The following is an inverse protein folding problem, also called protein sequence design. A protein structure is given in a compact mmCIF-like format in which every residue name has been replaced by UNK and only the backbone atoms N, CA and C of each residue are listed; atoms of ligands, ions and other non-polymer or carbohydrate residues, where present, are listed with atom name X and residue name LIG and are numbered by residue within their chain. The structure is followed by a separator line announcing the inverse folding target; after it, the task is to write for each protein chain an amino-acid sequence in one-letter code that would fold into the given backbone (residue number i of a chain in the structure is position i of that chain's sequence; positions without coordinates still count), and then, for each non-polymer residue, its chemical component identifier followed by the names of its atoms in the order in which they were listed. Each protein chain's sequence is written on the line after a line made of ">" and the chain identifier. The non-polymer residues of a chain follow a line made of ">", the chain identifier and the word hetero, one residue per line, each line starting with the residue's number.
data_IF_711922476900
#
_entry.id   IF_711922476900
#
_cell.length_a   1.000
_cell.length_b   1.000
_cell.length_c   1.000
_cell.angle_alpha   90.00
_cell.angle_beta   90.00
_cell.angle_gamma   90.00
#
_symmetry.space_group_name_H-M   'P 1'
#
loop_
_entity.id
_entity.type
_entity.pdbx_description
1 polymer ?
#
# COMPACT_ATOMS: atom_id res chain seq x y z
N UNK A 1 -11.06 -26.70 2.64
CA UNK A 1 -10.15 -26.25 3.45
C UNK A 1 -10.94 -27.21 4.71
N UNK A 2 -12.34 -27.46 4.83
CA UNK A 2 -12.54 -28.47 6.01
C UNK A 2 -11.52 -29.66 6.55
N UNK A 3 -11.87 -30.41 5.45
CA UNK A 3 -10.72 -31.71 5.26
C UNK A 3 -9.85 -31.97 5.67
N UNK A 4 -8.76 -30.69 5.23
CA UNK A 4 -7.49 -30.07 5.54
C UNK A 4 -7.02 -30.10 6.79
N UNK A 5 -7.97 -29.27 7.35
CA UNK A 5 -7.74 -29.04 8.81
C UNK A 5 -8.15 -30.31 9.73
N UNK A 6 -9.14 -30.72 9.66
CA UNK A 6 -9.77 -31.96 10.36
C UNK A 6 -8.40 -32.85 9.86
N UNK A 7 -8.06 -33.37 8.99
CA UNK A 7 -6.75 -34.19 8.83
C UNK A 7 -5.73 -33.84 9.48
N UNK A 8 -5.31 -32.86 9.59
CA UNK A 8 -4.26 -32.10 10.77
C UNK A 8 -4.21 -32.23 12.08
N UNK A 9 -6.02 -32.29 12.63
CA UNK A 9 -6.00 -32.47 13.75
C UNK A 9 -6.16 -33.49 14.33
N UNK A 10 -7.02 -34.49 13.36
CA UNK A 10 -7.72 -35.58 13.74
C UNK A 10 -6.62 -37.09 13.30
N UNK A 11 -6.28 -37.00 11.63
CA UNK A 11 -5.13 -37.39 11.91
C UNK A 11 -3.45 -37.25 12.26
N UNK A 12 -3.10 -36.20 12.01
CA UNK A 12 -1.46 -35.82 12.52
C UNK A 12 -1.66 -36.40 13.39
N UNK A 13 -2.69 -34.63 14.40
CA UNK A 13 -2.64 -34.93 15.71
C UNK A 13 -1.45 -33.49 16.35
N UNK A 14 -1.39 -32.68 14.86
CA UNK A 14 -0.30 -31.91 15.27
C UNK A 14 -0.27 -30.89 16.66
N UNK A 15 0.78 -30.79 17.21
CA UNK A 15 0.58 -30.17 18.40
C UNK A 15 0.80 -28.37 18.68
N UNK A 16 0.82 -27.60 16.88
CA UNK A 16 1.02 -26.38 16.56
C UNK A 16 0.69 -26.23 15.02
N UNK A 17 0.30 -25.47 14.46
CA UNK A 17 0.10 -25.32 12.49
C UNK A 17 0.90 -23.63 13.02
N UNK A 18 2.07 -23.87 12.02
CA UNK A 18 2.59 -22.83 11.45
C UNK A 18 2.12 -22.19 10.00
N UNK A 19 1.93 -20.86 9.82
CA UNK A 19 1.24 -20.71 8.28
C UNK A 19 2.69 -19.93 8.16
N UNK A 20 3.19 -19.98 6.66
CA UNK A 20 4.08 -19.85 6.34
C UNK A 20 3.97 -18.66 5.06
N UNK A 21 4.11 -17.81 5.05
CA UNK A 21 4.05 -16.74 3.94
C UNK A 21 3.72 -15.27 4.11
N UNK A 22 2.89 -15.03 2.93
CA UNK A 22 2.45 -13.50 2.75
C UNK A 22 0.97 -13.32 2.96
N UNK A 23 0.41 -14.24 2.47
CA UNK A 23 -0.87 -14.57 2.66
C UNK A 23 -1.53 -15.91 3.13
N UNK A 24 -2.41 -16.06 4.20
CA UNK A 24 -3.12 -17.00 4.53
C UNK A 24 -4.43 -17.37 4.01
N UNK A 25 -5.04 -18.33 4.62
CA UNK A 25 -6.39 -18.74 3.79
C UNK A 25 -7.55 -18.64 4.92
N UNK A 26 -6.98 -19.21 6.08
CA UNK A 26 -8.02 -19.51 7.34
C UNK A 26 -8.87 -18.19 7.61
N UNK A 27 -8.19 -16.82 7.74
CA UNK A 27 -8.39 -15.88 8.04
C UNK A 27 -9.53 -15.10 7.50
N UNK A 28 -9.73 -15.69 5.89
CA UNK A 28 -10.76 -15.28 5.11
C UNK A 28 -12.20 -16.03 5.03
N UNK A 29 -11.54 -17.21 5.62
CA UNK A 29 -13.23 -18.28 5.98
C UNK A 29 -14.35 -17.30 6.37
N UNK A 30 -15.43 -17.67 6.01
CA UNK A 30 -16.73 -16.91 6.69
C UNK A 30 -16.91 -16.94 8.32
N UNK A 31 -17.41 -15.63 8.45
CA UNK A 31 -17.40 -15.56 9.88
C UNK A 31 -17.48 -13.77 10.56
N UNK A 32 -17.11 -13.32 11.97
CA UNK A 32 -17.27 -12.02 11.84
C UNK A 32 -15.96 -11.28 11.25
N UNK A 33 -16.17 -9.71 10.78
CA UNK A 33 -15.25 -9.07 10.04
C UNK A 33 -14.21 -9.21 11.28
N UNK A 34 -14.34 -8.47 12.55
CA UNK A 34 -13.32 -8.11 13.50
C UNK A 34 -13.70 -9.11 14.80
N UNK A 35 -12.57 -9.93 15.04
CA UNK A 35 -12.70 -11.03 16.28
C UNK A 35 -13.27 -12.31 15.53
N UNK A 36 -13.32 -12.93 16.40
CA UNK A 36 -13.27 -14.53 16.06
C UNK A 36 -14.47 -15.06 17.29
N UNK A 37 -15.68 -15.80 17.30
CA UNK A 37 -15.94 -16.73 18.17
C UNK A 37 -16.24 -18.16 16.99
N UNK A 38 -17.15 -19.10 18.08
CA UNK A 38 -17.02 -20.48 17.95
C UNK A 38 -18.13 -21.31 16.81
N UNK A 39 -19.28 -19.91 16.34
CA UNK A 39 -19.54 -19.83 15.12
C UNK A 39 -19.17 -19.34 13.62
N UNK A 40 -17.73 -18.94 13.96
CA UNK A 40 -16.89 -18.48 12.74
C UNK A 40 -15.86 -19.51 12.51
N UNK A 41 -16.08 -19.65 10.47
CA UNK A 41 -14.96 -20.94 10.30
C UNK A 41 -13.67 -21.11 10.77
N UNK A 42 -13.00 -19.96 10.83
CA UNK A 42 -11.14 -19.89 10.85
C UNK A 42 -11.62 -20.52 12.64
N UNK A 43 -12.13 -20.09 13.56
CA UNK A 43 -12.36 -20.47 15.02
C UNK A 43 -12.47 -22.23 14.99
N UNK A 44 -13.78 -22.58 14.03
CA UNK A 44 -14.18 -24.21 13.91
C UNK A 44 -13.27 -25.19 13.20
N UNK A 45 -12.29 -24.26 12.26
CA UNK A 45 -11.47 -24.93 11.30
C UNK A 45 -10.16 -25.10 12.41
N UNK A 46 -9.73 -24.70 12.82
CA UNK A 46 -8.28 -24.30 13.82
C UNK A 46 -8.23 -24.98 15.33
N UNK A 47 -9.74 -24.88 15.87
CA UNK A 47 -9.75 -25.39 16.94
C UNK A 47 -9.10 -24.86 17.79
N UNK A 48 -8.59 -26.23 19.00
CA UNK A 48 -7.71 -25.64 20.27
C UNK A 48 -6.06 -25.83 19.67
N UNK A 49 -5.58 -25.95 18.88
CA UNK A 49 -4.24 -26.19 18.05
C UNK A 49 -3.72 -24.76 17.79
N UNK A 50 -2.62 -24.25 19.04
CA UNK A 50 -1.81 -22.92 18.59
C UNK A 50 -1.58 -22.44 16.87
N UNK A 51 -2.22 -21.05 16.64
CA UNK A 51 -2.22 -20.65 15.39
C UNK A 51 -0.80 -19.90 15.27
N UNK A 52 0.05 -20.26 14.78
CA UNK A 52 1.16 -19.30 14.57
C UNK A 52 1.34 -18.81 12.94
N UNK A 53 1.49 -17.57 12.65
CA UNK A 53 1.73 -17.35 11.24
C UNK A 53 3.48 -17.01 11.36
N UNK A 54 4.27 -16.82 10.20
CA UNK A 54 5.29 -16.50 9.93
C UNK A 54 4.72 -15.53 8.46
N UNK A 55 4.84 -14.35 8.84
CA UNK A 55 3.96 -13.27 7.83
C UNK A 55 5.53 -12.28 7.67
N UNK A 56 5.35 -11.39 6.15
CA UNK A 56 6.08 -10.86 5.85
C UNK A 56 5.78 -9.24 6.75
N UNK A 57 6.87 -8.82 7.13
CA UNK A 57 6.58 -7.60 7.74
C UNK A 57 5.96 -6.29 7.55
N UNK A 58 6.22 -6.17 5.64
CA UNK A 58 5.64 -5.23 5.56
C UNK A 58 4.03 -5.24 4.74
N UNK A 59 3.53 -6.29 5.17
CA UNK A 59 1.94 -6.80 4.94
C UNK A 59 1.32 -6.86 5.90
N UNK A 60 1.23 -5.72 7.18
CA UNK A 60 0.85 -5.43 8.36
C UNK A 60 -0.78 -5.55 8.27
N UNK A 61 -1.26 -5.20 7.41
CA UNK A 61 -2.91 -5.86 6.68
C UNK A 61 -3.54 -6.85 6.96
N UNK A 62 -2.53 -8.14 6.32
CA UNK A 62 -3.05 -9.97 6.32
C UNK A 62 -2.94 -10.19 7.67
N UNK A 63 -1.58 -9.57 8.54
CA UNK A 63 -0.89 -10.10 9.47
C UNK A 63 -2.17 -9.57 10.46
N UNK A 64 -2.85 -8.53 10.86
CA UNK A 64 -4.11 -7.84 11.26
C UNK A 64 -5.09 -8.41 10.98
N UNK A 65 -6.03 -9.12 9.97
CA UNK A 65 -6.71 -10.10 9.63
C UNK A 65 -6.52 -11.31 10.31
N UNK A 66 -5.13 -12.00 10.40
CA UNK A 66 -4.77 -13.47 10.68
C UNK A 66 -5.44 -13.24 11.91
N UNK A 67 -4.54 -12.28 12.56
CA UNK A 67 -4.82 -11.84 14.50
C UNK A 67 -5.71 -12.01 14.66
N UNK A 68 -6.76 -11.10 13.92
CA UNK A 68 -8.20 -10.76 14.18
C UNK A 68 -9.68 -11.87 14.30
N UNK A 69 -8.84 -12.65 13.22
CA UNK A 69 -9.87 -13.40 12.56
C UNK A 69 -9.80 -14.77 13.06
N UNK A 70 -8.38 -15.31 12.94
CA UNK A 70 -7.63 -16.72 13.39
C UNK A 70 -7.04 -16.74 14.74
N UNK A 71 -7.39 -16.29 15.47
CA UNK A 71 -6.35 -15.86 16.78
C UNK A 71 -4.55 -15.95 16.42
N UNK A 72 -4.38 -15.43 16.19
CA UNK A 72 -2.58 -16.08 14.93
C UNK A 72 -2.08 -15.53 16.17
N UNK A 73 -0.68 -16.06 16.30
CA UNK A 73 0.25 -15.17 16.64
C UNK A 73 1.34 -14.96 15.63
N UNK A 74 1.39 -13.77 15.16
CA UNK A 74 2.46 -13.61 14.07
C UNK A 74 3.80 -13.09 14.32
N UNK A 75 4.76 -13.60 13.86
CA UNK A 75 6.16 -13.78 13.98
C UNK A 75 6.28 -12.85 12.40
N UNK A 76 7.28 -11.37 12.89
CA UNK A 76 6.81 -11.16 11.64
C UNK A 76 8.33 -11.40 10.74
N UNK A 77 8.55 -11.64 9.66
CA UNK A 77 9.52 -11.80 8.67
C UNK A 77 10.36 -10.43 7.90
N UNK A 78 11.36 -10.69 7.77
CA UNK A 78 12.04 -9.70 7.24
C UNK A 78 11.77 -10.06 5.57
N UNK A 79 11.34 -8.99 5.10
CA UNK A 79 11.08 -8.68 3.57
C UNK A 79 12.19 -8.01 2.96
N UNK A 80 13.16 -8.45 1.72
CA UNK A 80 13.64 -7.57 1.05
C UNK A 80 12.97 -5.81 1.04
N UNK A 81 13.95 -4.83 0.80
CA UNK A 81 12.88 -3.97 0.19
C UNK A 81 12.96 -3.72 -1.07
N UNK A 82 12.09 -2.82 -1.63
CA UNK A 82 11.44 -2.60 -2.85
C UNK A 82 12.18 -1.45 -3.34
N UNK A 83 12.83 -2.09 -4.41
CA UNK A 83 13.71 -0.83 -5.28
C UNK A 83 13.07 -0.91 -6.61
N UNK A 84 13.10 0.34 -7.45
CA UNK A 84 13.43 0.18 -8.77
C UNK A 84 13.80 -0.86 -9.43
N UNK A 85 13.46 -1.48 -10.30
CA UNK A 85 14.68 -2.26 -11.12
C UNK A 85 15.64 -1.78 -12.22
N UNK A 86 15.04 -0.37 -12.62
CA UNK A 86 15.89 0.25 -12.98
C UNK A 86 16.18 -0.71 -14.54
N UNK A 87 17.20 0.06 -15.69
CA UNK A 87 17.28 -0.56 -17.00
C UNK A 87 18.96 -1.33 -16.69
N UNK A 88 18.99 -2.03 -17.42
CA UNK A 88 20.18 -2.79 -17.00
C UNK A 88 20.78 -3.40 -18.36
N UNK A 89 22.20 -2.80 -19.08
CA UNK A 89 22.60 -3.55 -20.19
C UNK A 89 22.02 -2.88 -21.56
N UNK A 90 21.12 -3.91 -22.34
CA UNK A 90 20.72 -3.83 -23.67
C UNK A 90 19.27 -2.89 -23.67
N UNK A 91 18.62 -3.18 -22.00
CA UNK A 91 17.59 -1.98 -22.09
C UNK A 91 17.90 -0.58 -21.88
N UNK A 92 19.48 -0.51 -21.61
CA UNK A 92 19.93 1.01 -21.40
C UNK A 92 20.27 1.47 -22.86
N UNK A 93 20.86 0.70 -23.59
CA UNK A 93 21.05 1.38 -24.73
C UNK A 93 19.90 1.33 -25.96
N UNK A 94 19.02 0.59 -25.61
CA UNK A 94 17.91 0.66 -26.22
C UNK A 94 17.11 2.28 -25.97
N UNK A 95 17.34 2.17 -24.66
CA UNK A 95 16.27 3.72 -24.25
C UNK A 95 17.30 4.82 -24.89
N UNK A 96 18.66 4.85 -24.62
CA UNK A 96 19.68 6.05 -25.42
C UNK A 96 19.30 6.10 -26.86
N UNK A 97 19.10 5.02 -27.47
CA UNK A 97 18.90 5.32 -28.82
C UNK A 97 17.38 5.70 -29.06
N UNK A 98 16.69 5.35 -28.74
CA UNK A 98 14.96 6.46 -27.90
C UNK A 98 14.80 7.43 -28.11
N UNK A 99 15.93 7.53 -26.89
CA UNK A 99 15.86 9.35 -26.53
C UNK A 99 16.51 9.96 -27.84
N UNK A 100 17.58 9.75 -28.37
CA UNK A 100 18.16 9.72 -29.66
C UNK A 100 17.41 10.01 -31.07
N UNK A 101 16.85 9.07 -31.15
CA UNK A 101 15.13 9.38 -32.43
C UNK A 101 14.62 10.28 -31.91
N UNK A 102 14.24 10.35 -30.71
CA UNK A 102 13.28 11.60 -30.63
C UNK A 102 13.72 13.09 -30.20
N UNK A 103 14.99 13.04 -30.35
CA UNK A 103 15.83 14.36 -30.41
C UNK A 103 15.79 14.85 -31.78
N UNK A 104 16.05 13.54 -32.48
CA UNK A 104 16.68 13.44 -34.14
C UNK A 104 15.12 14.08 -35.14
N UNK A 105 14.47 13.65 -34.50
CA UNK A 105 12.55 13.91 -35.03
C UNK A 105 12.39 15.05 -35.77
N UNK A 106 13.36 15.97 -35.60
CA UNK A 106 13.22 17.46 -35.54
C UNK A 106 14.17 17.67 -36.97
N UNK A 107 15.30 16.94 -37.61
CA UNK A 107 16.28 16.93 -37.86
C UNK A 107 16.51 15.84 -38.90
N UNK A 108 16.24 16.25 -40.18
CA UNK A 108 16.11 15.25 -41.47
C UNK A 108 17.51 14.83 -42.07
N UNK A 109 17.73 13.87 -41.26
CA UNK A 109 19.30 12.86 -41.46
C UNK A 109 19.53 11.64 -40.98
N UNK A 110 19.20 10.43 -41.27
CA UNK A 110 19.65 9.03 -40.83
C UNK A 110 18.42 8.16 -39.94
N UNK A 111 17.31 8.74 -40.13
CA UNK A 111 15.88 8.38 -39.53
C UNK A 111 15.80 6.56 -39.80
N UNK A 112 16.17 6.19 -40.59
CA UNK A 112 16.06 4.78 -41.19
C UNK A 112 17.14 3.89 -40.30
N UNK A 113 18.23 4.12 -40.28
CA UNK A 113 19.22 3.56 -39.71
C UNK A 113 19.25 3.48 -37.97
N UNK A 114 18.58 4.68 -37.43
CA UNK A 114 18.52 4.61 -36.05
C UNK A 114 17.10 3.50 -35.70
N UNK A 115 15.93 3.91 -36.91
CA UNK A 115 14.76 3.10 -36.54
C UNK A 115 15.30 1.44 -36.91
N UNK A 116 16.08 0.57 -37.52
CA UNK A 116 16.48 -0.03 -37.81
C UNK A 116 17.28 -0.61 -36.16
N UNK A 117 18.28 0.31 -35.44
CA UNK A 117 18.97 -0.15 -34.87
C UNK A 117 17.94 -0.24 -33.47
N UNK A 118 17.38 0.55 -33.27
CA UNK A 118 16.51 0.57 -32.60
C UNK A 118 15.65 -0.95 -32.25
N UNK A 119 15.06 -1.62 -33.63
CA UNK A 119 14.45 -2.69 -33.78
C UNK A 119 15.61 -3.92 -33.53
N UNK A 120 16.56 -3.83 -34.19
CA UNK A 120 17.65 -4.77 -33.51
C UNK A 120 18.02 -5.26 -31.86
N UNK A 121 17.88 -3.92 -31.30
CA UNK A 121 18.40 -3.66 -30.07
C UNK A 121 16.82 -4.24 -28.89
N UNK A 122 15.45 -3.85 -29.61
CA UNK A 122 14.07 -4.89 -28.73
C UNK A 122 14.15 -6.02 -29.06
N UNK A 123 14.53 -6.50 -30.30
CA UNK A 123 14.54 -8.12 -30.35
C UNK A 123 15.65 -8.66 -29.59
N UNK A 124 16.83 -8.27 -29.25
CA UNK A 124 17.60 -8.94 -28.65
C UNK A 124 17.30 -8.86 -27.01
N UNK A 125 16.44 -7.73 -26.64
CA UNK A 125 16.15 -7.65 -25.35
C UNK A 125 14.68 -8.47 -24.92
N UNK A 126 13.99 -9.42 -26.88
CA UNK A 126 12.65 -9.78 -26.55
C UNK A 126 11.96 -9.01 -26.52
N UNK A 127 11.54 -7.46 -26.54
CA UNK A 127 10.40 -6.71 -26.58
C UNK A 127 9.85 -6.40 -27.43
N UNK A 128 8.68 -7.02 -27.80
CA UNK A 128 7.67 -6.93 -28.90
C UNK A 128 7.30 -5.52 -28.64
N UNK A 129 7.50 -4.80 -29.34
CA UNK A 129 6.33 -3.65 -29.75
C UNK A 129 5.44 -3.00 -30.89
N UNK A 130 5.42 -3.98 -31.85
CA UNK A 130 4.54 -3.61 -32.98
C UNK A 130 5.22 -3.12 -34.23
N UNK A 131 6.06 -2.53 -34.12
CA UNK A 131 6.67 -0.82 -34.52
C UNK A 131 6.43 0.27 -33.90
N UNK A 132 5.76 -0.06 -33.10
CA UNK A 132 5.32 1.47 -32.11
C UNK A 132 6.20 1.81 -30.93
N UNK A 133 6.75 2.87 -31.58
CA UNK A 133 7.91 3.70 -30.88
C UNK A 133 7.61 4.11 -29.66
N UNK A 134 6.03 4.56 -29.27
CA UNK A 134 5.45 5.16 -28.24
C UNK A 134 5.25 3.96 -27.18
N UNK A 135 4.48 2.91 -28.07
CA UNK A 135 4.44 1.48 -27.05
C UNK A 135 5.83 0.88 -26.69
N UNK A 136 6.49 1.08 -27.38
CA UNK A 136 8.16 0.95 -26.88
C UNK A 136 8.90 1.70 -25.81
N UNK A 137 8.61 2.94 -25.41
CA UNK A 137 8.98 3.76 -24.61
C UNK A 137 8.00 3.69 -23.40
N UNK A 138 6.66 3.03 -23.42
CA UNK A 138 5.73 2.98 -22.43
C UNK A 138 6.19 1.45 -21.55
N UNK A 139 6.88 0.41 -22.55
CA UNK A 139 7.03 -0.48 -22.12
C UNK A 139 8.70 -0.56 -21.22
N UNK A 140 9.26 0.32 -21.96
CA UNK A 140 10.80 0.68 -21.14
C UNK A 140 10.29 0.90 -19.64
N UNK A 141 9.54 2.05 -19.83
CA UNK A 141 9.47 3.05 -18.54
C UNK A 141 9.05 2.19 -17.50
N UNK A 142 7.98 1.23 -18.01
CA UNK A 142 7.41 0.37 -17.29
C UNK A 142 8.31 -0.30 -16.73
N UNK A 143 9.19 -1.50 -17.25
CA UNK A 143 10.24 -2.15 -16.71
C UNK A 143 11.35 -1.22 -15.43
N UNK A 144 11.87 0.11 -16.01
CA UNK A 144 12.58 0.83 -14.92
C UNK A 144 11.66 0.97 -14.04
N UNK A 145 10.35 1.25 -13.52
CA UNK A 145 9.67 1.49 -12.81
C UNK A 145 9.25 0.07 -11.97
N UNK A 146 9.11 -0.58 -12.58
CA UNK A 146 9.27 -2.08 -11.94
C UNK A 146 9.85 -2.26 -10.69
N UNK A 147 8.93 -2.37 -9.30
CA UNK A 147 8.88 -2.45 -8.25
C UNK A 147 9.82 -4.21 -7.94
N UNK A 148 11.31 -4.21 -7.64
CA UNK A 148 11.53 -5.54 -7.23
C UNK A 148 12.39 -6.40 -6.41
N UNK A 149 12.23 -7.02 -5.45
CA UNK A 149 12.99 -6.87 -3.92
C UNK A 149 14.32 -7.35 -4.53
N UNK A 150 15.01 -6.76 -3.51
CA UNK A 150 16.67 -6.64 -3.75
C UNK A 150 16.71 -7.56 -2.37
N UNK A 151 17.55 -8.36 -3.00
CA UNK A 151 17.94 -9.40 -2.37
C UNK A 151 16.90 -11.13 -1.64
N UNK A 152 17.62 -11.32 -0.79
CA UNK A 152 17.04 -12.53 0.10
C UNK A 152 17.47 -12.73 1.40
N UNK A 153 15.97 -12.60 2.29
CA UNK A 153 16.23 -12.85 3.54
C UNK A 153 15.43 -14.67 3.99
N UNK A 154 16.08 -15.53 4.56
CA UNK A 154 15.93 -16.60 5.06
C UNK A 154 15.84 -16.73 6.44
N UNK A 155 14.83 -17.01 7.02
CA UNK A 155 14.93 -17.71 8.69
C UNK A 155 15.63 -18.55 9.16
N UNK A 156 16.87 -18.50 10.34
CA UNK A 156 17.63 -19.26 10.39
C UNK A 156 19.35 -18.65 10.57
N UNK A 157 18.76 -17.82 9.65
CA UNK A 157 20.22 -17.47 9.15
C UNK A 157 20.26 -15.41 8.76
N UNK A 158 21.09 -15.09 9.64
CA UNK A 158 20.89 -13.55 9.29
C UNK A 158 21.70 -13.11 8.01
N UNK A 159 21.54 -12.09 7.79
CA UNK A 159 21.43 -11.59 6.34
C UNK A 159 22.78 -11.39 6.07
N UNK A 160 23.62 -11.46 5.01
CA UNK A 160 24.83 -11.59 4.68
C UNK A 160 25.74 -9.98 4.97
N UNK A 161 27.23 -9.71 5.16
CA UNK A 161 27.33 -8.04 5.36
C UNK A 161 26.77 -7.33 3.68
N UNK A 162 27.05 -7.89 3.18
CA UNK A 162 26.67 -6.70 1.93
C UNK A 162 25.38 -6.94 1.72
N UNK A 163 24.17 -8.26 1.96
CA UNK A 163 23.01 -8.15 1.79
C UNK A 163 22.10 -6.61 3.15
N UNK A 164 23.34 -6.77 4.14
CA UNK A 164 23.09 -5.73 5.73
C UNK A 164 22.82 -4.40 4.85
N UNK A 165 24.23 -4.08 3.95
CA UNK A 165 24.84 -3.09 3.94
C UNK A 165 23.48 -2.47 2.61
N UNK A 166 22.75 -3.30 1.68
CA UNK A 166 21.59 -3.25 0.94
C UNK A 166 20.78 -2.86 1.70
N UNK A 167 20.39 -3.33 2.76
CA UNK A 167 19.29 -2.73 3.37
C UNK A 167 19.27 -1.24 4.38
N UNK A 168 20.42 -1.01 4.81
CA UNK A 168 21.24 -0.04 5.45
C UNK A 168 20.68 1.20 4.31
N UNK A 169 21.32 1.10 3.26
CA UNK A 169 21.71 2.13 2.04
C UNK A 169 19.90 2.64 2.25
N UNK A 170 19.34 1.90 1.98
CA UNK A 170 17.57 2.06 1.72
C UNK A 170 17.15 2.83 2.76
N UNK A 171 17.23 2.99 4.07
CA UNK A 171 16.86 3.21 5.18
C UNK A 171 17.18 4.70 4.98
N UNK A 172 16.64 5.91 5.00
CA UNK A 172 16.05 7.33 4.97
C UNK A 172 17.25 7.90 5.99
N UNK A 173 17.86 8.69 6.40
CA UNK A 173 18.53 9.52 7.62
C UNK A 173 19.76 8.44 8.55
N UNK A 174 20.03 7.46 7.68
CA UNK A 174 21.37 6.73 8.46
C UNK A 174 22.68 7.54 7.99
N UNK A 175 23.01 8.76 7.47
CA UNK A 175 23.80 9.19 7.56
C UNK A 175 24.90 8.96 8.47
N UNK A 176 24.48 8.88 9.70
CA UNK A 176 25.11 8.81 11.03
C UNK A 176 25.70 7.62 11.45
N UNK A 177 26.65 7.24 11.50
CA UNK A 177 27.73 6.21 11.89
C UNK A 177 27.15 5.60 12.93
N UNK A 178 26.37 6.29 14.14
CA UNK A 178 25.94 5.45 15.32
C UNK A 178 24.58 4.48 14.88
N UNK A 179 23.29 5.69 14.76
CA UNK A 179 22.54 5.04 13.88
C UNK A 179 22.44 3.75 13.12
N UNK A 180 23.48 3.91 12.10
CA UNK A 180 23.66 2.77 10.90
C UNK A 180 24.06 1.60 12.15
N UNK A 181 25.30 1.84 12.68
CA UNK A 181 26.01 0.80 12.96
C UNK A 181 24.71 0.08 14.26
N UNK A 182 23.39 0.68 14.90
CA UNK A 182 22.84 0.34 15.44
C UNK A 182 22.08 -0.51 14.48
N UNK A 183 21.31 -0.03 13.58
CA UNK A 183 20.22 -0.97 12.77
C UNK A 183 21.14 -2.38 11.92
N UNK A 184 22.11 -1.89 11.79
CA UNK A 184 23.07 -3.55 11.42
C UNK A 184 23.44 -4.41 12.68
N UNK A 185 23.65 -4.15 13.13
CA UNK A 185 23.71 -4.95 14.55
C UNK A 185 22.09 -5.28 15.39
N UNK A 186 20.70 -4.72 14.66
CA UNK A 186 19.96 -5.47 14.72
C UNK A 186 19.41 -6.78 13.61
N UNK A 187 20.17 -6.22 12.90
CA UNK A 187 20.17 -7.30 11.37
C UNK A 187 21.27 -8.21 11.70
N UNK A 188 22.02 -8.61 12.55
CA UNK A 188 22.76 -9.85 12.68
C UNK A 188 22.63 -10.32 13.45
N UNK A 189 21.21 -10.18 14.46
CA UNK A 189 20.60 -11.06 15.56
C UNK A 189 19.48 -12.17 14.58
N UNK A 190 19.54 -13.56 14.29
CA UNK A 190 18.37 -14.56 14.26
C UNK A 190 17.30 -14.07 15.17
N UNK A 191 16.64 -13.48 15.50
CA UNK A 191 15.37 -13.16 16.43
C UNK A 191 14.22 -13.55 15.72
N UNK A 192 14.20 -14.21 14.56
CA UNK A 192 13.00 -14.78 13.67
C UNK A 192 12.83 -16.01 14.25
N UNK A 193 13.96 -17.05 14.41
CA UNK A 193 14.04 -18.18 14.73
C UNK A 193 13.75 -18.26 16.52
N UNK A 194 14.32 -17.00 16.96
CA UNK A 194 14.34 -17.39 18.20
C UNK A 194 12.56 -17.09 18.63
N UNK A 195 12.01 -15.81 17.88
CA UNK A 195 10.30 -15.57 18.44
C UNK A 195 9.78 -16.89 17.79
N UNK A 196 10.15 -17.88 16.58
CA UNK A 196 9.49 -19.16 16.37
C UNK A 196 9.30 -19.83 17.72
N UNK A 197 10.46 -20.08 18.15
CA UNK A 197 10.62 -21.27 19.12
C UNK A 197 9.82 -20.61 20.91
N UNK A 198 9.73 -19.35 20.99
CA UNK A 198 9.34 -18.86 22.05
C UNK A 198 7.58 -18.90 21.74
N UNK A 199 7.26 -18.78 20.87
CA UNK A 199 5.83 -18.86 19.91
C UNK A 199 5.96 -20.74 20.03
N UNK A 200 5.97 -21.43 19.66
CA UNK A 200 5.76 -22.77 19.70
C UNK A 200 6.16 -23.50 21.33
N UNK A 201 7.22 -22.49 22.65
CA UNK A 201 6.98 -22.63 23.86
C UNK A 201 6.09 -22.06 24.83
N UNK A 202 4.46 -21.29 24.34
CA UNK A 202 3.90 -20.58 24.93
C UNK A 202 4.47 -19.11 25.58
N UNK A 203 5.97 -18.63 24.97
CA UNK A 203 6.25 -17.62 25.89
C UNK A 203 5.44 -16.30 25.12
N UNK A 204 5.94 -15.44 26.00
CA UNK A 204 5.18 -13.58 25.39
C UNK A 204 6.50 -13.29 24.69
N UNK A 205 5.76 -13.16 23.43
CA UNK A 205 6.50 -12.36 22.31
C UNK A 205 6.36 -10.95 21.98
N UNK A 206 7.03 -9.80 22.46
CA UNK A 206 6.89 -8.53 22.14
C UNK A 206 6.60 -8.09 21.05
N UNK A 207 5.47 -7.24 21.16
CA UNK A 207 5.08 -6.48 20.10
C UNK A 207 5.75 -5.68 19.19
N UNK A 208 5.24 -5.32 17.75
CA UNK A 208 5.73 -4.84 16.88
C UNK A 208 5.03 -4.15 16.38
N UNK A 209 5.22 -2.97 14.83
CA UNK A 209 4.10 -2.50 14.08
C UNK A 209 4.75 -3.45 13.07
N UNK A 210 3.61 -3.35 12.05
CA UNK A 210 4.41 -3.82 10.84
C UNK A 210 4.29 -2.42 9.84
N UNK A 211 5.23 -2.59 8.87
CA UNK A 211 5.80 -1.63 7.91
C UNK A 211 6.50 -2.12 7.16
N UNK A 212 7.40 -1.05 5.74
CA UNK A 212 8.10 -1.56 5.12
C UNK A 212 9.69 -1.06 6.00
N UNK A 213 10.68 -1.69 5.94
CA UNK A 213 11.82 -0.88 6.27
C UNK A 213 12.35 -0.15 5.98
N UNK A 214 12.23 0.80 4.79
CA UNK A 214 12.73 2.31 4.43
C UNK A 214 11.53 2.78 4.84
N UNK A 215 10.28 2.90 5.02
CA UNK A 215 9.48 3.51 6.16
C UNK A 215 9.54 3.82 7.75
N UNK A 216 9.36 2.62 8.40
CA UNK A 216 9.57 1.78 9.49
C UNK A 216 10.83 1.42 9.90
N UNK A 217 11.64 1.95 9.83
CA UNK A 217 12.78 1.21 10.06
C UNK A 217 13.00 0.54 11.63
N UNK A 218 11.40 0.69 12.77
CA UNK A 218 11.72 0.22 14.02
C UNK A 218 10.88 -0.84 13.93
N UNK A 219 10.43 -1.55 12.86
CA UNK A 219 9.96 -3.44 12.46
C UNK A 219 11.46 -3.65 13.06
N UNK A 220 12.71 -3.62 13.11
CA UNK A 220 13.80 -4.26 12.94
C UNK A 220 14.14 -4.10 15.08
N UNK A 221 14.41 -5.22 15.58
CA UNK A 221 14.24 -6.66 14.64
C UNK A 221 13.40 -7.47 14.42
N UNK A 222 12.79 -8.23 13.66
CA UNK A 222 12.02 -8.87 12.98
C UNK A 222 11.95 -9.92 13.98
N UNK A 223 11.03 -11.32 13.92
CA UNK A 223 10.81 -11.67 14.87
C UNK A 223 9.93 -11.45 16.20
N UNK A 224 9.29 -10.90 15.78
CA UNK A 224 8.58 -10.01 17.00
C UNK A 224 7.01 -10.19 16.75
N UNK A 225 5.76 -9.85 17.40
CA UNK A 225 4.71 -10.44 17.08
C UNK A 225 4.23 -8.98 16.95
N UNK A 226 3.96 -9.36 15.12
CA UNK A 226 3.25 -7.96 14.46
C UNK A 226 1.92 -8.07 15.11
N UNK A 227 1.45 -6.82 14.98
CA UNK A 227 0.30 -5.65 14.94
C UNK A 227 -0.12 -5.08 14.24
N UNK A 228 -1.05 -4.50 14.18
CA UNK A 228 -1.56 -3.44 13.10
C UNK A 228 -1.12 -2.47 13.20
N UNK A 229 -1.04 -1.05 12.01
CA UNK A 229 -1.03 0.29 11.76
C UNK A 229 -2.42 0.55 12.82
N UNK A 230 -1.49 2.13 13.47
CA UNK A 230 -2.16 2.95 13.74
C UNK A 230 -3.08 4.06 13.27
N UNK A 231 -4.21 3.33 13.61
CA UNK A 231 -5.67 3.74 12.30
C UNK A 231 -5.89 5.11 12.90
N UNK A 232 -5.50 6.04 14.12
CA UNK A 232 -5.66 7.02 14.48
C UNK A 232 -5.37 7.97 13.96
N UNK A 233 -3.65 7.81 13.43
CA UNK A 233 -3.08 8.54 12.90
C UNK A 233 -3.00 8.91 11.53
N UNK A 234 -3.79 7.83 10.57
CA UNK A 234 -3.86 8.04 9.69
C UNK A 234 -5.15 8.58 8.50
N UNK A 235 -4.83 9.46 7.49
CA UNK A 235 -3.02 9.56 6.77
C UNK A 235 -2.22 10.35 7.87
N UNK A 236 -0.89 10.09 7.80
CA UNK A 236 0.18 10.98 8.30
C UNK A 236 0.05 11.91 7.67
N UNK A 237 0.92 13.17 7.84
CA UNK A 237 1.16 13.96 7.54
C UNK A 237 2.34 14.49 6.13
N UNK A 238 3.20 12.68 6.03
CA UNK A 238 4.11 12.68 4.78
C UNK A 238 2.81 11.70 3.92
N UNK A 239 1.78 11.38 3.71
CA UNK A 239 1.10 11.01 2.99
C UNK A 239 0.11 11.94 2.09
N UNK A 240 -0.29 12.86 3.70
CA UNK A 240 -1.33 14.55 3.12
C UNK A 240 0.04 14.71 1.83
N UNK A 241 1.82 15.12 2.21
CA UNK A 241 1.57 16.17 1.00
C UNK A 241 2.28 15.34 -0.08
N UNK A 242 2.05 13.91 -0.06
CA UNK A 242 2.13 12.76 -1.36
C UNK A 242 1.07 12.99 -2.35
N UNK A 243 -0.30 12.81 -1.29
CA UNK A 243 -0.99 12.83 -2.21
C UNK A 243 -1.63 14.14 -2.42
N UNK A 244 -1.03 15.13 -2.36
CA UNK A 244 -1.07 16.55 -2.91
C UNK A 244 -0.53 16.53 -4.29
N UNK A 245 1.03 16.16 -4.08
CA UNK A 245 1.68 16.10 -5.28
C UNK A 245 0.99 15.13 -6.67
N UNK A 246 0.35 13.67 -5.93
CA UNK A 246 -0.46 12.75 -6.63
C UNK A 246 -1.44 13.57 -7.41
N UNK A 247 -2.30 14.15 -6.72
CA UNK A 247 -3.06 15.22 -7.31
C UNK A 247 -3.02 16.09 -8.23
N UNK A 248 -1.84 17.03 -8.16
CA UNK A 248 -1.30 17.83 -8.37
C UNK A 248 -1.08 17.02 -10.18
N UNK A 249 -0.11 15.78 -10.29
CA UNK A 249 0.14 15.15 -11.41
C UNK A 249 -0.91 14.70 -11.90
N UNK A 250 -1.76 14.18 -11.33
CA UNK A 250 -3.01 13.77 -11.97
C UNK A 250 -4.10 14.56 -12.73
N UNK A 251 -3.76 15.96 -12.10
CA UNK A 251 -4.70 17.05 -12.36
C UNK A 251 -3.62 17.67 -14.14
N UNK A 252 -2.42 17.64 -13.90
CA UNK A 252 -1.82 18.05 -14.60
C UNK A 252 -1.54 17.41 -16.05
N UNK A 253 -2.08 16.45 -16.02
CA UNK A 253 -2.40 15.13 -17.05
C UNK A 253 -3.11 15.50 -17.80
N UNK A 254 -4.00 15.96 -17.35
CA UNK A 254 -5.38 16.00 -18.02
C UNK A 254 -5.76 17.51 -19.18
N UNK A 255 -6.02 17.33 -19.52
CA UNK A 255 -6.43 18.44 -21.05
C UNK A 255 -7.64 19.13 -20.33
N UNK A 256 -8.33 18.83 -19.41
CA UNK A 256 -9.25 19.77 -19.12
C UNK A 256 -9.72 19.81 -17.47
N UNK A 257 -9.86 20.19 -16.53
CA UNK A 257 -9.90 19.91 -14.84
C UNK A 257 -11.02 19.10 -15.19
N UNK A 258 -10.69 17.86 -14.50
CA UNK A 258 -11.92 16.49 -14.56
C UNK A 258 -12.79 17.49 -12.98
N UNK A 259 -14.26 16.78 -13.44
CA UNK A 259 -15.65 17.10 -12.61
C UNK A 259 -15.49 16.53 -11.46
N UNK A 260 -15.16 15.01 -11.58
CA UNK A 260 -15.57 14.02 -10.80
C UNK A 260 -13.94 12.96 -11.64
N UNK A 261 -13.39 12.29 -10.43
CA UNK A 261 -12.71 11.09 -10.53
C UNK A 261 -13.00 9.81 -9.71
N UNK A 262 -12.60 8.95 -10.10
CA UNK A 262 -13.42 7.60 -9.50
C UNK A 262 -11.41 7.13 -8.92
N UNK A 263 -11.66 6.45 -7.96
CA UNK A 263 -11.05 6.12 -7.30
C UNK A 263 -11.28 4.38 -6.82
N UNK A 264 -10.13 3.77 -6.55
CA UNK A 264 -10.63 2.16 -5.84
C UNK A 264 -9.19 2.79 -4.58
N UNK A 265 -9.66 2.41 -3.30
CA UNK A 265 -9.25 2.36 -2.08
C UNK A 265 -8.93 1.05 -1.77
N UNK A 266 -7.74 0.48 -2.02
CA UNK A 266 -7.29 -0.60 -1.66
C UNK A 266 -6.80 -0.27 0.04
N UNK A 267 -6.76 -1.58 1.03
CA UNK A 267 -6.48 -1.50 2.60
C UNK A 267 -5.29 -1.82 2.63
N UNK A 268 -4.66 -2.65 1.65
CA UNK A 268 -3.67 -2.79 1.66
C UNK A 268 -2.48 -1.66 1.44
N UNK A 269 -2.97 -1.26 0.14
CA UNK A 269 -1.93 0.24 0.22
C UNK A 269 -2.05 1.54 0.86
N UNK A 270 -3.09 1.47 1.71
CA UNK A 270 -3.47 2.68 2.23
C UNK A 270 -3.06 2.32 3.55
N UNK A 271 -2.67 0.85 4.29
CA UNK A 271 -1.93 0.73 5.37
C UNK A 271 -0.45 0.46 5.13
N UNK A 272 0.11 0.34 3.64
CA UNK A 272 1.13 0.63 3.60
C UNK A 272 1.93 1.93 3.01
N UNK A 273 1.25 2.87 2.84
CA UNK A 273 1.65 3.93 2.38
C UNK A 273 1.15 4.90 3.52
N UNK A 274 0.57 4.82 4.82
CA UNK A 274 0.31 5.94 5.91
C UNK A 274 -1.56 6.48 5.13
N UNK A 275 -1.71 6.11 4.25
CA UNK A 275 -3.59 6.89 3.62
C UNK A 275 -2.86 7.58 2.82
N UNK A 276 -1.95 7.02 1.93
CA UNK A 276 -1.83 7.68 0.35
C UNK A 276 -2.81 8.03 -0.42
N UNK A 277 -3.53 7.03 -0.38
CA UNK A 277 -5.00 7.43 -1.49
C UNK A 277 -6.02 7.99 -0.54
N UNK A 278 -6.03 7.88 0.71
CA UNK A 278 -6.69 8.63 1.30
C UNK A 278 -6.38 10.07 1.42
N UNK A 279 -5.49 10.35 1.11
CA UNK A 279 -4.78 11.72 1.14
C UNK A 279 -4.96 12.44 -0.25
N UNK A 280 -5.37 11.46 -1.39
CA UNK A 280 -5.33 11.90 -2.60
C UNK A 280 -6.92 12.40 -2.86
N UNK A 281 -7.70 11.32 -2.33
CA UNK A 281 -9.21 11.78 -2.25
C UNK A 281 -9.80 12.84 -1.56
N UNK A 282 -8.74 12.91 -0.04
CA UNK A 282 -9.20 14.51 0.45
C UNK A 282 -8.45 15.58 -0.44
N UNK A 283 -7.21 15.39 -0.89
CA UNK A 283 -6.63 16.81 -1.83
C UNK A 283 -7.77 17.27 -2.54
N UNK A 284 -8.74 16.03 -3.32
CA UNK A 284 -9.76 15.83 -4.83
C UNK A 284 -10.36 17.14 -4.28
N UNK A 285 -10.86 16.19 -3.46
CA UNK A 285 -12.45 17.07 -2.42
C UNK A 285 -12.27 18.86 -2.10
N UNK A 286 -10.71 18.78 -1.57
CA UNK A 286 -10.28 19.97 -0.67
C UNK A 286 -10.36 20.23 0.43
N UNK A 287 -9.74 18.85 1.32
CA UNK A 287 -10.27 18.87 2.31
C UNK A 287 -9.06 18.44 2.98
N UNK A 288 -8.74 18.24 4.25
CA UNK A 288 -7.56 17.50 5.47
C UNK A 288 -8.46 16.94 6.58
N UNK A 289 -7.47 16.30 6.85
CA UNK A 289 -7.91 15.62 8.07
C UNK A 289 -7.87 16.48 9.15
N UNK A 290 -8.95 16.18 10.51
CA UNK A 290 -9.16 17.04 11.79
C UNK A 290 -8.83 16.02 12.56
N UNK A 291 -7.74 16.03 13.38
CA UNK A 291 -7.33 15.54 14.73
C UNK A 291 -7.51 16.55 16.25
N UNK A 292 -8.44 15.79 17.07
CA UNK A 292 -8.67 16.31 18.25
C UNK A 292 -7.37 16.51 19.05
N UNK A 293 -7.16 17.09 20.07
CA UNK A 293 -6.15 17.74 21.02
C UNK A 293 -4.78 16.11 21.62
N UNK A 294 -5.89 15.08 21.68
CA UNK A 294 -4.93 13.78 21.70
C UNK A 294 -4.18 13.81 20.78
N UNK A 295 -4.40 14.04 18.89
CA UNK A 295 -3.98 13.68 18.37
C UNK A 295 -4.46 12.71 17.31
N UNK A 296 -5.72 12.47 17.73
CA UNK A 296 -6.84 11.17 16.91
C UNK A 296 -7.11 11.84 15.82
N UNK A 297 -7.41 11.07 14.49
CA UNK A 297 -8.19 11.35 13.80
C UNK A 297 -9.85 11.32 14.24
N UNK A 298 -10.43 12.87 14.43
CA UNK A 298 -11.84 13.27 14.65
C UNK A 298 -12.90 13.55 13.52
N UNK A 299 -12.17 14.03 12.28
CA UNK A 299 -12.82 14.16 10.83
C UNK A 299 -12.22 14.50 9.93
N UNK A 300 -13.21 15.67 9.22
CA UNK A 300 -12.35 15.99 8.01
C UNK A 300 -12.64 17.77 8.46
N UNK A 301 -11.54 18.97 7.50
CA UNK A 301 -11.53 20.29 7.53
C UNK A 301 -11.71 20.46 6.32
N UNK A 302 -13.02 21.53 5.38
CA UNK A 302 -12.79 22.08 4.41
C UNK A 302 -11.22 23.51 4.02
N UNK A 303 -10.58 22.73 3.29
CA UNK A 303 -9.89 23.83 2.64
C UNK A 303 -10.66 24.62 2.04
N UNK A 304 -10.32 26.33 2.24
CA UNK A 304 -10.69 27.42 1.90
C UNK A 304 -10.76 27.38 0.10
N UNK A 305 -11.76 27.79 -0.42
CA UNK A 305 -11.26 27.75 -1.53
C UNK A 305 -10.29 28.87 -2.15
N UNK A 306 -10.13 29.73 -1.70
CA UNK A 306 -8.88 30.84 -1.83
C UNK A 306 -7.41 30.07 -1.63
N UNK A 307 -7.64 29.20 -0.32
CA UNK A 307 -6.32 28.64 -0.31
C UNK A 307 -6.37 27.25 -1.73
N UNK A 308 -7.19 26.61 -1.87
CA UNK A 308 -7.29 25.50 -3.06
C UNK A 308 -6.67 25.95 -4.35
N UNK A 309 -7.19 26.92 -4.78
CA UNK A 309 -6.40 27.87 -5.90
C UNK A 309 -7.30 26.97 -7.08
N UNK A 310 -8.35 25.92 -6.80
CA UNK A 310 -8.93 25.07 -8.06
C UNK A 310 -10.54 25.20 -7.34
N UNK A 311 -11.36 24.59 -8.54
CA UNK A 311 -12.38 23.77 -7.63
C UNK A 311 -12.50 22.73 -7.15
N UNK A 312 -13.49 22.22 -5.90
CA UNK A 312 -13.59 20.80 -5.88
C UNK A 312 -14.07 20.04 -6.35
N UNK A 313 -13.16 19.25 -6.50
CA UNK A 313 -13.33 17.89 -7.19
C UNK A 313 -14.12 16.32 -6.75
N UNK A 314 -15.50 16.00 -7.34
CA UNK A 314 -16.08 15.01 -6.76
C UNK A 314 -15.33 13.82 -7.26
N UNK A 315 -15.51 12.83 -6.08
CA UNK A 315 -14.93 11.50 -5.52
C UNK A 315 -15.66 10.14 -5.78
N UNK A 316 -15.96 9.96 -6.94
CA UNK A 316 -16.46 8.34 -6.56
C UNK A 316 -15.47 6.96 -6.22
N UNK A 317 -15.86 6.99 -4.61
CA UNK A 317 -14.67 5.96 -4.07
C UNK A 317 -15.53 4.22 -4.12
N UNK A 318 -14.99 3.66 -4.32
CA UNK A 318 -14.83 1.84 -4.48
C UNK A 318 -13.80 1.81 -3.81
N UNK A 319 -14.81 0.92 -2.11
CA UNK A 319 -13.61 0.60 -1.02
C UNK A 319 -13.59 -1.20 -1.26
N UNK A 320 -12.36 -1.49 -1.40
CA UNK A 320 -11.75 -2.95 -1.07
C UNK A 320 -12.56 -3.69 0.10
N UNK A 321 -13.26 -4.63 0.35
CA UNK A 321 -12.90 -5.22 1.61
C UNK A 321 -12.00 -5.10 2.42
N UNK A 322 -11.10 -4.92 2.74
CA UNK A 322 -9.78 -4.95 3.33
C UNK A 322 -9.91 -3.68 3.67
N UNK A 323 -10.17 -2.65 3.30
CA UNK A 323 -10.34 -1.10 3.30
C UNK A 323 -11.61 -0.68 4.20
N UNK A 324 -12.77 -1.68 3.81
CA UNK A 324 -14.15 -1.38 4.85
C UNK A 324 -13.71 -1.87 6.32
N UNK A 325 -13.60 -2.86 6.51
CA UNK A 325 -13.11 -3.97 7.31
C UNK A 325 -12.10 -3.35 8.85
N UNK A 326 -10.94 -2.58 7.97
CA UNK A 326 -10.10 -2.30 8.94
C UNK A 326 -9.99 -0.66 8.78
N UNK A 327 -10.30 -0.06 7.85
CA UNK A 327 -10.49 1.51 8.13
C UNK A 327 -11.60 2.28 8.18
N UNK A 328 -12.71 1.83 9.30
CA UNK A 328 -13.62 2.38 9.38
C UNK A 328 -13.95 3.93 10.19
N UNK A 329 -12.50 4.26 10.88
CA UNK A 329 -12.43 5.68 11.07
C UNK A 329 -12.11 6.40 9.59
N UNK A 330 -11.98 6.21 8.75
CA UNK A 330 -11.32 6.69 7.64
C UNK A 330 -12.24 6.80 6.55
N UNK A 331 -13.44 5.82 6.38
CA UNK A 331 -14.71 5.88 5.60
C UNK A 331 -15.20 6.61 6.26
N UNK A 332 -15.15 6.93 8.08
CA UNK A 332 -16.02 7.78 8.28
C UNK A 332 -15.51 9.99 7.84
N UNK A 333 -13.98 9.65 8.03
CA UNK A 333 -13.65 11.19 7.68
C UNK A 333 -13.85 11.32 6.53
N UNK A 334 -13.63 10.30 4.92
CA UNK A 334 -13.93 10.78 3.77
C UNK A 334 -15.38 11.28 3.76
N UNK A 335 -16.63 10.32 3.92
CA UNK A 335 -18.00 10.82 4.43
C UNK A 335 -18.18 12.33 4.57
N UNK A 336 -17.12 12.01 6.03
CA UNK A 336 -17.44 13.96 6.40
C UNK A 336 -16.93 15.10 5.88
N UNK A 337 -16.09 14.52 5.08
CA UNK A 337 -15.57 15.66 3.91
C UNK A 337 -16.17 16.15 2.75
N UNK A 338 -16.65 14.46 2.09
CA UNK A 338 -17.56 14.66 0.93
C UNK A 338 -19.13 16.00 1.58
N UNK A 339 -19.69 15.00 2.96
CA UNK A 339 -20.74 15.63 3.29
C UNK A 339 -20.63 17.22 3.30
N UNK A 340 -19.64 17.59 4.19
CA UNK A 340 -19.15 19.25 4.17
C UNK A 340 -19.13 20.07 3.37
N UNK A 341 -18.32 19.22 2.06
CA UNK A 341 -18.45 20.11 0.53
C UNK A 341 -19.63 20.23 -0.21
N UNK A 342 -20.19 19.28 -0.06
CA UNK A 342 -21.20 19.39 -0.50
C UNK A 342 -22.44 20.09 -0.26
N UNK A 343 -22.52 20.72 1.41
CA UNK A 343 -23.56 21.37 2.10
C UNK A 343 -22.50 22.89 1.98
N UNK A 344 -21.41 23.20 1.73
CA UNK A 344 -20.64 24.34 1.27
C UNK A 344 -21.34 25.45 0.86
N UNK A 345 -21.43 26.42 1.62
CA UNK A 345 -21.82 27.69 0.78
C UNK A 345 -20.49 28.22 -0.29
N UNK A 346 -20.49 27.85 -1.06
CA UNK A 346 -19.93 28.06 -2.63
C UNK A 346 -20.65 28.02 -3.76
N UNK A 347 -19.87 28.34 -4.71
CA UNK A 347 -20.65 28.51 -6.05
C UNK A 347 -20.46 26.99 -6.80
N UNK A 348 -21.28 26.42 -7.72
CA UNK A 348 -21.52 25.53 -8.26
C UNK A 348 -20.20 24.91 -9.54
N UNK A 349 -19.88 26.20 -9.72
CA UNK A 349 -18.52 25.87 -10.71
C UNK A 349 -17.42 26.20 -10.06
N UNK A 350 -17.45 25.75 -8.93
CA UNK A 350 -16.10 25.63 -7.78
C UNK A 350 -15.90 24.62 -6.80
N UNK A 351 -17.49 23.99 -6.72
CA UNK A 351 -18.08 22.41 -5.88
C UNK A 351 -18.43 22.00 -6.40
N UNK A 352 -17.69 20.89 -7.50
CA UNK A 352 -18.29 19.59 -8.39
C UNK A 352 -19.36 19.01 -7.11
N UNK A 353 -18.78 18.42 -5.84
CA UNK A 353 -19.45 17.56 -5.38
C UNK A 353 -20.98 18.27 -4.84
N UNK A 354 -20.73 19.44 -4.80
CA UNK A 354 -22.34 20.16 -4.55
C UNK A 354 -22.82 19.93 -5.59
N UNK A 355 -22.85 20.61 -6.63
CA UNK A 355 -23.45 20.63 -7.73
C UNK A 355 -23.74 18.93 -8.12
N UNK A 356 -23.04 17.89 -8.20
CA UNK A 356 -23.59 16.57 -8.33
C UNK A 356 -24.50 16.15 -7.28
N UNK A 357 -24.42 16.48 -6.17
CA UNK A 357 -25.16 15.82 -4.83
C UNK A 357 -26.53 16.64 -5.25
N UNK A 358 -26.68 17.89 -5.93
CA UNK A 358 -27.84 18.86 -5.92
C UNK A 358 -28.35 18.25 -7.37
N UNK A 359 -27.78 17.52 -8.44
CA UNK A 359 -28.25 16.99 -9.60
C UNK A 359 -28.87 15.47 -9.13
N UNK A 360 -28.11 15.04 -8.04
CA UNK A 360 -29.13 13.43 -7.61
C UNK A 360 -29.96 14.12 -6.49
N UNK A 361 -30.26 14.86 -5.76
CA UNK A 361 -31.49 15.04 -4.88
C UNK A 361 -32.40 14.99 -6.10
N UNK A 362 -32.36 16.40 -6.72
CA UNK A 362 -32.87 16.65 -8.07
C UNK A 362 -33.60 15.16 -9.08
N UNK A 363 -32.74 14.42 -9.27
CA UNK A 363 -32.98 13.38 -10.21
C UNK A 363 -33.83 11.85 -8.83
N UNK A 364 -33.90 12.08 -7.86
CA UNK A 364 -34.58 11.11 -7.22
C UNK A 364 -35.46 11.63 -6.01
N UNK A 365 -35.44 12.63 -6.18
CA UNK A 365 -36.71 13.36 -5.48
C UNK A 365 -36.34 12.93 -3.81
N UNK A 366 -35.17 13.46 -3.73
CA UNK A 366 -34.72 13.29 -2.26
C UNK A 366 -34.37 14.31 -1.57
N UNK A 367 -33.79 14.29 0.01
CA UNK A 367 -33.38 15.58 0.34
C UNK A 367 -32.13 15.77 0.68
N UNK A 368 -31.45 16.54 0.81
CA UNK A 368 -30.31 16.77 0.70
C UNK A 368 -29.37 16.07 1.54
N UNK A 369 -29.84 15.83 2.41
CA UNK A 369 -29.59 15.06 3.78
C UNK A 369 -29.49 13.30 3.37
N UNK A 370 -30.24 13.33 2.63
CA UNK A 370 -30.40 11.89 2.44
C UNK A 370 -29.89 11.22 0.86
N UNK A 371 -29.17 12.46 0.16
CA UNK A 371 -28.41 12.59 -0.93
C UNK A 371 -26.55 12.11 -0.24
N UNK A 372 -26.50 12.49 0.77
CA UNK A 372 -24.73 12.81 1.35
C UNK A 372 -24.41 11.93 1.89
N UNK A 373 -25.81 10.85 2.20
CA UNK A 373 -25.33 9.67 2.98
C UNK A 373 -25.49 8.28 2.22
N UNK A 374 -25.35 8.72 0.58
CA UNK A 374 -25.79 7.23 -0.30
C UNK A 374 -24.29 7.78 -1.10
#
# INVERSE_FOLDING_TARGET
>A
FNTFYRFIRNEIKSDAIIHFGMHGALEFMPGKKSGVSESCWPDRLIGEIPNIYIYAANNPSEGSLAKRRSNAVIISHLTPPLSKAGLYKGLLELKESLNQFRQEHDKTKNLSDLKQLIKDQAEAVEIDFGNDFEILQSKLYELEEALIPEGLHIIGSPPSKNARDSYLDVIPGLENKKDRDHFDQLLTVDSELQGLMDALNGKYIKPVPGGDIIRSPEILPTGRNMHAFDPFRMPTSFAMQEGKNQTKALLEAQSKMPETVAMVLWGSDNIKTDGGSIAQAMNLIGAKPFFDDYGRLSGAKLIPLEELGRPRIDVLMTLSGIFRDLLPLQIKMLADAAKKAALADEPLEMNYVKRNTLAFVKKHTLKIEQAVLR
#
